data_IF_603173707816
#
_entry.id   IF_603173707816
#
_cell.length_a   1.000
_cell.length_b   1.000
_cell.length_c   1.000
_cell.angle_alpha   90.00
_cell.angle_beta   90.00
_cell.angle_gamma   90.00
#
_symmetry.space_group_name_H-M   'P 1'
#
loop_
_entity.id
_entity.type
_entity.pdbx_description
1 polymer ?
#
# COMPACT_ATOMS: atom_id res chain seq x y z
N UNK A 1 8.22 40.22 -30.83
CA UNK A 1 9.38 39.90 -31.99
C UNK A 1 10.73 40.12 -31.50
N UNK A 2 10.89 39.31 -30.25
CA UNK A 2 12.43 39.95 -29.62
C UNK A 2 13.19 38.06 -29.52
N UNK A 3 12.36 36.91 -29.16
CA UNK A 3 13.08 36.19 -28.93
C UNK A 3 13.66 35.13 -30.44
N UNK A 4 13.74 35.62 -31.33
CA UNK A 4 14.26 35.27 -32.55
C UNK A 4 15.84 35.32 -32.56
N UNK A 5 16.20 36.17 -32.03
CA UNK A 5 17.79 36.70 -32.11
C UNK A 5 18.76 35.63 -31.06
N UNK A 6 17.84 35.22 -29.75
CA UNK A 6 18.44 34.68 -28.56
C UNK A 6 19.00 33.29 -29.19
N UNK A 7 18.84 32.78 -29.82
CA UNK A 7 18.53 31.43 -30.48
C UNK A 7 19.58 30.90 -31.35
N UNK A 8 19.98 32.31 -31.98
CA UNK A 8 21.03 32.58 -33.38
C UNK A 8 22.60 32.77 -32.57
N UNK A 9 22.67 33.03 -31.55
CA UNK A 9 24.06 33.68 -30.59
C UNK A 9 24.27 32.14 -30.22
N UNK A 10 23.05 31.16 -29.41
CA UNK A 10 23.29 30.27 -28.88
C UNK A 10 23.97 28.72 -29.60
N UNK A 11 23.71 28.99 -31.43
CA UNK A 11 23.78 28.45 -32.29
C UNK A 11 25.28 28.60 -32.56
N UNK A 12 26.17 30.09 -32.58
CA UNK A 12 27.10 30.07 -33.04
C UNK A 12 28.46 29.93 -32.07
N UNK A 13 27.81 29.59 -30.50
CA UNK A 13 28.65 28.97 -29.90
C UNK A 13 29.44 27.64 -29.71
N UNK A 14 28.24 26.83 -30.31
CA UNK A 14 27.80 25.42 -30.77
C UNK A 14 28.81 25.32 -31.70
N UNK A 15 28.76 25.87 -32.61
CA UNK A 15 29.36 25.78 -33.84
C UNK A 15 30.65 25.92 -33.85
N UNK A 16 31.21 26.71 -33.14
CA UNK A 16 32.74 26.40 -32.72
C UNK A 16 33.23 25.57 -32.12
N UNK A 17 31.99 25.22 -31.37
CA UNK A 17 32.53 23.93 -30.27
C UNK A 17 32.83 22.71 -31.42
N UNK A 18 31.84 22.54 -32.58
CA UNK A 18 31.51 20.99 -33.31
C UNK A 18 32.82 21.22 -34.46
N UNK A 19 33.21 22.67 -34.60
CA UNK A 19 34.61 22.76 -36.32
C UNK A 19 35.71 22.67 -35.16
N UNK A 20 35.87 22.64 -33.63
CA UNK A 20 36.75 22.22 -33.02
C UNK A 20 36.50 21.17 -32.52
N UNK A 21 35.97 20.49 -31.95
CA UNK A 21 35.31 18.85 -32.49
C UNK A 21 35.93 18.22 -33.72
N UNK A 22 35.54 18.66 -34.60
CA UNK A 22 35.71 17.78 -36.17
C UNK A 22 36.99 18.44 -36.80
N UNK A 23 37.99 19.27 -36.02
CA UNK A 23 39.33 19.82 -36.18
C UNK A 23 40.27 18.87 -35.63
N UNK A 24 39.24 18.28 -34.40
CA UNK A 24 39.96 16.93 -33.80
C UNK A 24 39.90 15.50 -34.41
N UNK A 25 39.38 15.21 -35.08
CA UNK A 25 38.67 13.67 -35.23
C UNK A 25 37.96 13.19 -34.55
N UNK A 26 37.09 13.55 -34.12
CA UNK A 26 36.47 13.63 -32.52
C UNK A 26 34.37 13.65 -33.26
N UNK A 27 34.13 11.89 -33.09
CA UNK A 27 32.56 12.20 -33.61
C UNK A 27 31.89 13.28 -32.88
N UNK A 28 30.71 13.56 -33.65
CA UNK A 28 29.61 14.66 -33.03
C UNK A 28 29.08 14.17 -31.56
N UNK A 29 28.76 14.77 -30.30
CA UNK A 29 28.34 14.24 -29.03
C UNK A 29 26.86 13.73 -29.52
N UNK A 30 26.57 12.40 -29.16
CA UNK A 30 25.11 12.02 -29.26
C UNK A 30 24.05 12.64 -28.33
N UNK A 31 22.78 12.60 -28.42
CA UNK A 31 22.18 13.33 -27.77
C UNK A 31 21.97 12.50 -26.24
N UNK A 32 21.69 13.52 -25.40
CA UNK A 32 21.53 12.45 -23.76
C UNK A 32 20.18 11.98 -23.61
N UNK A 33 19.53 11.51 -24.35
CA UNK A 33 18.09 10.73 -24.02
C UNK A 33 18.83 9.58 -24.81
N UNK A 34 19.63 8.95 -25.06
CA UNK A 34 20.13 7.55 -24.82
C UNK A 34 21.79 7.23 -24.31
N UNK A 35 21.64 6.67 -23.09
CA UNK A 35 22.44 6.22 -22.45
C UNK A 35 23.42 5.10 -22.67
N UNK A 36 23.13 4.28 -23.40
CA UNK A 36 24.01 3.30 -24.22
C UNK A 36 24.98 4.27 -25.33
N UNK A 37 23.99 4.87 -26.24
CA UNK A 37 25.18 5.85 -27.23
C UNK A 37 25.48 7.12 -26.44
N UNK A 38 25.51 7.31 -25.37
CA UNK A 38 26.39 8.00 -24.55
C UNK A 38 27.33 7.04 -24.35
N UNK A 39 27.68 6.23 -23.59
CA UNK A 39 28.37 5.67 -23.15
C UNK A 39 29.43 4.68 -24.33
N UNK A 40 29.13 4.57 -25.63
CA UNK A 40 30.00 4.17 -26.42
C UNK A 40 30.26 5.14 -27.03
N UNK A 41 30.06 6.55 -27.17
CA UNK A 41 30.27 7.69 -27.47
C UNK A 41 31.92 7.83 -26.64
N UNK A 42 31.57 7.89 -25.42
CA UNK A 42 32.59 8.17 -24.02
C UNK A 42 33.77 7.20 -24.33
N UNK A 43 33.52 5.79 -24.60
CA UNK A 43 34.71 4.74 -24.61
C UNK A 43 35.34 5.13 -26.09
N UNK A 44 34.82 5.33 -26.95
CA UNK A 44 35.24 5.95 -27.84
C UNK A 44 36.48 7.05 -28.09
N UNK A 45 36.02 8.12 -27.61
CA UNK A 45 36.78 9.54 -27.08
C UNK A 45 37.82 9.17 -26.13
N UNK A 46 37.49 8.07 -25.28
CA UNK A 46 38.57 8.19 -23.92
C UNK A 46 40.18 7.86 -24.65
N UNK A 47 40.30 7.32 -25.50
CA UNK A 47 42.15 7.20 -25.97
C UNK A 47 41.99 8.08 -26.59
N UNK A 48 41.62 9.41 -26.91
CA UNK A 48 42.15 9.92 -27.98
C UNK A 48 42.01 11.55 -26.61
N UNK A 49 41.24 11.21 -26.08
CA UNK A 49 41.46 12.12 -24.95
C UNK A 49 42.76 12.12 -24.01
N UNK A 50 42.92 10.72 -23.91
CA UNK A 50 44.59 10.33 -22.80
C UNK A 50 45.56 10.51 -23.88
N UNK A 51 45.35 10.45 -25.11
CA UNK A 51 46.55 11.16 -26.00
C UNK A 51 46.97 12.58 -25.96
N UNK A 52 45.88 13.39 -25.68
CA UNK A 52 45.62 14.59 -26.13
C UNK A 52 46.30 15.08 -24.36
N UNK A 53 45.79 14.92 -23.45
CA UNK A 53 46.28 15.11 -21.93
C UNK A 53 47.89 14.79 -21.76
N UNK A 54 48.43 13.41 -22.27
CA UNK A 54 49.51 12.60 -22.17
C UNK A 54 50.74 13.75 -22.81
N UNK A 55 49.90 14.55 -24.01
CA UNK A 55 50.65 15.27 -25.11
C UNK A 55 51.19 16.96 -24.40
N UNK A 56 49.69 16.81 -23.63
CA UNK A 56 49.50 18.80 -23.35
C UNK A 56 50.42 18.53 -21.89
N UNK A 57 50.42 17.57 -21.03
CA UNK A 57 51.41 17.20 -19.92
C UNK A 57 53.01 17.05 -19.77
N UNK A 58 53.26 16.23 -21.05
CA UNK A 58 54.39 16.25 -21.64
C UNK A 58 55.32 18.17 -22.45
N UNK A 59 53.99 18.44 -23.06
CA UNK A 59 54.45 19.82 -22.98
C UNK A 59 54.87 20.54 -22.18
N UNK A 60 53.89 20.93 -21.22
CA UNK A 60 53.76 21.49 -19.54
C UNK A 60 55.39 21.38 -19.14
N UNK A 61 55.80 19.79 -19.16
CA UNK A 61 57.05 19.46 -18.75
C UNK A 61 58.35 20.37 -19.44
N UNK A 62 58.41 19.83 -20.49
CA UNK A 62 58.84 20.51 -21.74
C UNK A 62 59.11 22.09 -21.35
N UNK A 63 58.21 23.08 -21.44
CA UNK A 63 57.89 24.40 -21.22
C UNK A 63 58.82 24.84 -19.81
N UNK A 64 58.28 24.25 -18.61
CA UNK A 64 59.39 24.06 -17.40
C UNK A 64 60.46 24.04 -17.17
N UNK A 65 60.92 22.85 -18.21
CA UNK A 65 62.12 22.57 -18.38
C UNK A 65 63.08 23.56 -19.08
N UNK A 66 62.30 24.40 -20.08
CA UNK A 66 62.90 25.43 -20.48
C UNK A 66 63.01 26.62 -20.18
N UNK A 67 62.14 26.37 -19.01
CA UNK A 67 62.01 27.70 -17.83
C UNK A 67 62.97 27.47 -16.73
N UNK A 68 63.34 26.48 -16.45
CA UNK A 68 64.90 26.55 -15.51
C UNK A 68 65.85 27.21 -16.36
N UNK A 69 66.35 26.52 -17.75
CA UNK A 69 67.17 26.72 -18.38
C UNK A 69 67.76 28.19 -18.53
N UNK A 70 66.28 29.00 -18.87
CA UNK A 70 66.15 30.19 -19.06
C UNK A 70 66.80 30.82 -17.97
N UNK A 71 66.12 30.20 -17.06
CA UNK A 71 67.03 31.18 -15.38
C UNK A 71 68.59 30.67 -14.73
N UNK A 72 68.88 29.22 -15.30
CA UNK A 72 70.11 29.04 -15.68
C UNK A 72 70.99 30.02 -16.08
N UNK A 73 70.55 30.13 -17.41
CA UNK A 73 71.25 31.29 -18.55
C UNK A 73 71.15 32.41 -18.53
N UNK A 74 70.22 32.76 -17.38
CA UNK A 74 69.80 34.21 -16.62
C UNK A 74 70.85 34.05 -15.77
N UNK A 75 71.18 33.59 -14.59
CA UNK A 75 71.98 33.87 -13.91
C UNK A 75 73.37 33.74 -13.99
N UNK A 76 74.21 32.73 -14.90
CA UNK A 76 75.47 32.84 -15.76
C UNK A 76 75.55 34.14 -16.08
N UNK A 77 74.44 34.88 -17.08
CA UNK A 77 74.78 36.16 -17.96
C UNK A 77 74.84 37.15 -16.35
N UNK A 78 74.14 37.25 -15.59
CA UNK A 78 74.31 38.09 -14.24
C UNK A 78 75.81 37.82 -13.82
N UNK A 79 76.63 36.83 -13.74
CA UNK A 79 77.71 36.43 -13.12
C UNK A 79 79.01 37.30 -14.38
N UNK A 80 78.70 36.86 -15.37
CA UNK A 80 79.85 37.19 -16.64
C UNK A 80 79.63 38.57 -16.40
N UNK A 81 78.25 39.45 -16.34
CA UNK A 81 78.19 40.58 -16.33
C UNK A 81 78.89 41.65 -14.76
N UNK A 82 78.99 41.21 -13.57
CA UNK A 82 79.99 40.73 -12.72
C UNK A 82 81.32 41.19 -13.14
N UNK A 83 82.15 39.89 -13.55
CA UNK A 83 82.97 40.09 -14.06
C UNK A 83 83.33 41.05 -14.57
N UNK A 84 82.73 41.22 -15.98
CA UNK A 84 83.23 42.11 -16.83
C UNK A 84 83.40 43.79 -15.89
N UNK A 85 82.42 44.03 -15.08
CA UNK A 85 82.62 45.12 -14.27
C UNK A 85 83.83 45.07 -13.75
N UNK A 86 84.07 44.19 -12.55
CA UNK A 86 85.29 44.05 -11.91
C UNK A 86 86.95 43.93 -13.04
N UNK A 87 86.71 43.84 -14.29
CA UNK A 87 87.71 43.88 -15.01
C UNK A 87 87.83 45.16 -15.68
N UNK A 88 86.80 45.92 -15.60
CA UNK A 88 86.82 46.92 -15.79
C UNK A 88 87.41 48.18 -14.92
N UNK A 89 86.89 47.60 -13.60
CA UNK A 89 87.66 48.33 -12.77
C UNK A 89 88.96 48.37 -12.62
N UNK A 90 89.60 46.88 -12.74
CA UNK A 90 91.41 46.70 -12.64
C UNK A 90 91.44 47.40 -13.90
N UNK A 91 90.94 47.49 -15.30
CA UNK A 91 91.63 48.79 -15.59
C UNK A 91 91.62 49.66 -15.14
N UNK A 92 90.85 50.22 -14.81
CA UNK A 92 90.60 51.85 -14.46
C UNK A 92 91.76 51.98 -13.47
N UNK A 93 92.15 51.24 -12.27
CA UNK A 93 92.84 50.99 -11.53
C UNK A 93 94.12 51.19 -12.30
N UNK A 94 94.59 50.24 -13.05
CA UNK A 94 95.93 50.30 -13.41
C UNK A 94 96.05 51.63 -14.76
N UNK A 95 94.98 52.16 -15.31
CA UNK A 95 95.27 53.34 -16.22
C UNK A 95 95.94 54.93 -14.80
N UNK A 96 94.90 54.56 -14.05
CA UNK A 96 95.32 55.37 -12.57
C UNK A 96 96.73 55.65 -12.06
N UNK A 97 96.93 54.07 -11.71
CA UNK A 97 98.42 53.91 -11.24
C UNK A 97 99.14 54.25 -12.10
N UNK A 98 99.19 53.75 -13.83
CA UNK A 98 100.11 54.32 -14.95
C UNK A 98 100.51 55.82 -15.23
N UNK A 99 99.02 56.28 -14.85
CA UNK A 99 99.46 58.33 -14.69
C UNK A 99 99.67 58.36 -13.63
N UNK A 100 99.95 58.02 -12.56
CA UNK A 100 100.10 58.15 -11.07
C UNK A 100 101.99 58.25 -11.44
N UNK A 101 102.37 57.24 -12.04
CA UNK A 101 103.57 56.89 -12.05
C UNK A 101 104.44 58.03 -13.24
N UNK A 102 103.34 58.34 -14.73
CA UNK A 102 104.24 59.26 -14.90
C UNK A 102 104.28 60.35 -14.25
N UNK A 103 103.24 60.69 -13.90
CA UNK A 103 103.11 62.26 -12.83
C UNK A 103 104.43 61.83 -11.69
N UNK A 104 104.49 61.58 -10.98
CA UNK A 104 106.14 61.39 -10.22
C UNK A 104 107.26 61.20 -10.68
N UNK A 105 107.71 60.50 -11.83
CA UNK A 105 108.33 60.68 -13.19
C UNK A 105 108.56 62.45 -13.84
N UNK A 106 107.70 62.70 -13.96
CA UNK A 106 107.49 64.28 -14.39
C UNK A 106 107.42 64.92 -13.65
N UNK A 107 107.28 65.19 -12.02
CA UNK A 107 107.53 65.85 -10.89
C UNK A 107 108.86 65.63 -10.39
N UNK A 108 109.42 64.45 -10.18
CA UNK A 108 110.99 64.28 -9.90
C UNK A 108 111.74 64.94 -11.14
N UNK A 109 111.68 64.77 -12.18
CA UNK A 109 112.38 65.85 -13.50
C UNK A 109 112.17 67.59 -13.09
N UNK A 110 110.73 67.70 -12.83
CA UNK A 110 110.44 69.35 -12.87
C UNK A 110 110.80 69.58 -11.17
N UNK A 111 110.69 69.06 -10.21
CA UNK A 111 111.54 69.16 -8.59
C UNK A 111 112.54 69.73 -8.35
N UNK A 112 114.08 69.23 -9.20
CA UNK A 112 114.69 69.68 -9.55
C UNK A 112 114.96 70.92 -9.92
N UNK A 113 113.91 71.66 -10.83
CA UNK A 113 114.12 72.69 -11.30
C UNK A 113 113.92 74.04 -10.42
N UNK A 114 113.80 74.02 -9.56
CA UNK A 114 112.83 75.07 -8.34
C UNK A 114 113.54 75.23 -6.79
N UNK A 115 114.35 75.63 -7.25
CA UNK A 115 115.32 76.39 -5.89
C UNK A 115 115.93 77.18 -6.39
N UNK A 116 114.89 78.84 -6.33
CA UNK A 116 115.71 79.86 -6.74
C UNK A 116 116.48 80.46 -5.27
N UNK A 117 118.34 80.59 -5.75
CA UNK A 117 118.92 81.68 -5.47
C UNK A 117 119.88 81.44 -6.31
N UNK A 118 120.50 82.66 -6.24
CA UNK A 118 121.43 83.40 -7.79
C UNK A 118 122.91 82.74 -6.98
N UNK A 119 123.81 82.11 -7.25
CA UNK A 119 125.08 82.11 -7.91
C UNK A 119 125.66 81.69 -9.11
N UNK A 120 126.57 82.67 -10.02
CA UNK A 120 127.51 82.23 -11.16
C UNK A 120 128.62 81.09 -10.69
N UNK A 121 128.52 80.03 -11.69
CA UNK A 121 129.77 79.56 -11.85
C UNK A 121 129.24 78.50 -13.82
N UNK A 122 129.56 78.60 -14.53
CA UNK A 122 129.48 78.01 -15.83
C UNK A 122 129.73 76.38 -15.82
N UNK A 123 129.05 76.10 -16.80
CA UNK A 123 128.62 75.10 -17.50
C UNK A 123 127.97 74.98 -18.75
N UNK A 124 127.79 75.65 -20.03
CA UNK A 124 127.46 75.89 -21.48
C UNK A 124 128.21 74.12 -21.69
N UNK A 125 127.38 73.31 -22.68
CA UNK A 125 128.08 72.76 -24.02
C UNK A 125 126.87 71.66 -24.01
N UNK A 126 126.49 71.31 -25.17
CA UNK A 126 127.00 71.93 -26.57
C UNK A 126 125.50 71.80 -27.24
N UNK A 127 125.43 73.29 -28.07
CA UNK A 127 124.87 73.25 -29.48
C UNK A 127 125.81 74.50 -30.29
N UNK A 128 126.54 74.60 -30.84
CA UNK A 128 127.52 74.77 -32.35
C UNK A 128 127.98 76.35 -32.20
N UNK A 129 128.88 76.35 -31.55
CA UNK A 129 129.99 77.86 -31.60
C UNK A 129 130.11 77.92 -32.72
N UNK A 130 129.65 78.00 -34.23
CA UNK A 130 129.76 78.39 -35.73
C UNK A 130 128.94 79.09 -36.56
N UNK A 131 128.90 80.57 -36.26
CA UNK A 131 128.13 81.32 -37.07
C UNK A 131 128.22 82.56 -36.48
N UNK A 132 129.98 82.77 -36.52
CA UNK A 132 129.99 84.30 -36.15
C UNK A 132 131.05 84.79 -37.28
N UNK A 133 131.58 84.73 -37.79
CA UNK A 133 132.49 84.99 -39.42
C UNK A 133 131.88 84.18 -40.69
N UNK A 134 130.78 84.94 -41.03
CA UNK A 134 130.72 85.16 -42.97
C UNK A 134 129.23 86.33 -42.24
N UNK A 135 129.71 87.67 -42.76
CA UNK A 135 128.64 88.66 -43.19
C UNK A 135 128.45 88.68 -44.73
N UNK A 136 128.68 87.86 -45.18
CA UNK A 136 128.09 88.06 -46.52
C UNK A 136 127.18 86.68 -46.92
N UNK A 137 126.13 87.38 -47.24
CA UNK A 137 124.49 86.37 -48.18
C UNK A 137 123.32 87.33 -46.99
N UNK A 138 123.16 88.54 -47.85
CA UNK A 138 121.39 88.72 -47.99
C UNK A 138 120.60 87.60 -48.60
N UNK A 139 119.65 87.32 -47.99
CA UNK A 139 118.81 85.97 -49.31
C UNK A 139 117.84 86.64 -48.50
N UNK A 140 116.85 86.94 -48.80
CA UNK A 140 115.28 87.30 -48.69
C UNK A 140 114.22 85.90 -48.44
N UNK A 141 113.76 85.70 -47.32
CA UNK A 141 112.95 84.68 -46.71
C UNK A 141 111.97 85.33 -46.60
N UNK A 142 111.18 86.18 -46.04
CA UNK A 142 109.80 86.73 -45.76
C UNK A 142 108.90 86.53 -46.38
N UNK A 143 108.14 85.34 -46.98
CA UNK A 143 106.73 84.93 -47.22
C UNK A 143 106.68 83.34 -46.43
N UNK A 144 106.36 83.28 -45.19
CA UNK A 144 106.01 82.06 -44.68
C UNK A 144 105.05 82.13 -43.69
N UNK A 145 105.57 83.38 -42.26
CA UNK A 145 105.25 82.63 -40.94
C UNK A 145 103.81 83.33 -40.96
N UNK A 146 103.44 84.37 -41.16
CA UNK A 146 102.41 84.82 -41.08
C UNK A 146 101.25 84.45 -41.58
N UNK A 147 101.20 84.01 -43.23
CA UNK A 147 100.54 83.30 -44.57
C UNK A 147 99.71 82.02 -43.38
N UNK A 148 100.55 81.10 -42.97
CA UNK A 148 100.08 79.79 -42.58
C UNK A 148 100.22 80.14 -41.23
N UNK A 149 100.19 81.05 -40.43
CA UNK A 149 99.26 81.05 -38.99
C UNK A 149 97.96 81.45 -39.65
N UNK A 150 97.72 82.29 -40.32
CA UNK A 150 96.03 82.42 -41.00
C UNK A 150 95.73 81.78 -41.57
N UNK A 151 95.91 81.00 -42.05
CA UNK A 151 95.56 79.61 -42.64
C UNK A 151 94.73 78.31 -41.25
N UNK A 152 96.05 78.52 -40.71
CA UNK A 152 95.84 77.13 -39.62
C UNK A 152 94.94 77.90 -38.55
N UNK A 153 94.89 79.08 -38.57
CA UNK A 153 93.79 79.68 -37.57
C UNK A 153 92.44 79.36 -38.24
N UNK A 154 92.36 80.07 -39.69
CA UNK A 154 91.31 79.90 -40.16
C UNK A 154 90.68 78.59 -40.38
N UNK A 155 91.18 77.38 -40.54
CA UNK A 155 91.31 75.48 -39.98
C UNK A 155 90.73 75.62 -39.17
N UNK A 156 90.88 75.53 -38.51
CA UNK A 156 90.73 75.47 -37.05
C UNK A 156 89.46 76.28 -36.74
N UNK A 157 89.02 77.56 -36.67
CA UNK A 157 87.57 78.13 -37.05
C UNK A 157 86.77 77.56 -37.66
N UNK A 158 86.97 77.19 -38.96
CA UNK A 158 85.50 76.39 -39.83
C UNK A 158 85.56 75.13 -38.79
N UNK A 159 87.16 74.25 -38.31
CA UNK A 159 86.79 72.91 -37.40
C UNK A 159 85.42 73.52 -36.10
N UNK A 160 85.91 74.40 -35.44
CA UNK A 160 85.09 75.02 -34.36
C UNK A 160 83.55 75.04 -34.82
N UNK A 161 83.59 75.67 -36.07
CA UNK A 161 82.43 75.66 -36.71
C UNK A 161 81.28 74.57 -36.90
N UNK A 162 81.87 74.03 -37.52
CA UNK A 162 81.53 72.14 -38.04
C UNK A 162 81.09 71.37 -36.53
N UNK A 163 81.94 71.77 -35.71
CA UNK A 163 81.50 70.61 -34.40
C UNK A 163 80.90 71.77 -33.91
N UNK A 164 80.53 72.97 -33.57
CA UNK A 164 79.61 73.69 -32.96
C UNK A 164 78.10 73.53 -33.58
N UNK A 165 78.03 73.05 -35.10
CA UNK A 165 76.92 72.47 -36.06
C UNK A 165 76.83 71.30 -35.32
N UNK A 166 77.64 70.40 -35.70
CA UNK A 166 77.11 68.93 -35.15
C UNK A 166 76.71 69.13 -33.64
N UNK A 167 77.08 69.67 -32.67
CA UNK A 167 77.07 69.70 -31.04
C UNK A 167 75.22 70.05 -31.49
N UNK A 168 75.03 71.21 -32.07
CA UNK A 168 73.17 71.76 -32.27
C UNK A 168 72.84 70.86 -32.71
N UNK A 169 73.06 69.95 -33.98
CA UNK A 169 72.21 68.63 -34.06
C UNK A 169 72.16 67.64 -33.24
N UNK A 170 72.96 67.51 -32.80
CA UNK A 170 72.92 66.50 -31.48
C UNK A 170 72.26 66.83 -30.48
N UNK A 171 71.82 67.98 -29.65
CA UNK A 171 70.80 68.48 -29.07
C UNK A 171 69.48 68.49 -29.89
N UNK A 172 69.17 68.80 -31.00
CA UNK A 172 67.92 68.30 -31.83
C UNK A 172 67.55 67.04 -31.16
N UNK A 173 68.38 66.07 -31.76
CA UNK A 173 68.10 65.12 -31.83
C UNK A 173 67.85 64.48 -30.75
N UNK A 174 68.38 64.89 -29.86
CA UNK A 174 67.94 64.44 -27.81
C UNK A 174 66.72 64.72 -27.70
N UNK A 175 66.60 66.66 -28.00
CA UNK A 175 65.20 66.79 -27.34
C UNK A 175 64.15 66.21 -28.43
N UNK A 176 64.39 65.53 -29.43
CA UNK A 176 63.18 64.45 -30.48
C UNK A 176 62.79 63.35 -29.58
N UNK A 177 64.12 62.67 -29.24
CA UNK A 177 64.55 61.31 -28.74
C UNK A 177 63.55 61.41 -27.31
N UNK A 178 63.52 62.62 -26.22
CA UNK A 178 63.32 63.12 -24.88
C UNK A 178 61.51 63.33 -25.22
N UNK A 179 60.94 64.29 -26.65
CA UNK A 179 59.85 64.06 -26.83
C UNK A 179 58.94 62.65 -27.36
N UNK A 180 59.79 61.96 -28.14
CA UNK A 180 58.75 61.12 -28.07
C UNK A 180 59.04 59.52 -26.84
N UNK A 181 59.79 59.71 -26.12
CA UNK A 181 60.12 59.12 -24.74
C UNK A 181 59.01 59.35 -24.06
N UNK A 182 58.84 60.59 -24.20
CA UNK A 182 57.39 61.21 -23.53
C UNK A 182 56.20 61.15 -24.12
N UNK A 183 56.13 60.76 -24.74
CA UNK A 183 54.76 60.58 -25.94
C UNK A 183 54.75 59.20 -25.60
N UNK A 184 55.41 58.04 -26.07
CA UNK A 184 55.01 56.88 -25.75
C UNK A 184 55.04 56.44 -24.44
N UNK A 185 55.74 57.00 -23.31
CA UNK A 185 55.26 57.09 -21.84
C UNK A 185 53.92 56.80 -21.68
N UNK A 186 53.26 58.18 -22.05
CA UNK A 186 51.97 58.51 -22.15
C UNK A 186 50.77 57.92 -22.39
N UNK A 187 51.49 57.47 -24.01
CA UNK A 187 50.29 56.48 -24.73
C UNK A 187 50.33 55.00 -23.78
N UNK A 188 51.58 54.63 -23.31
CA UNK A 188 51.52 53.18 -22.47
C UNK A 188 50.66 53.95 -21.08
N UNK A 189 50.90 54.61 -19.99
CA UNK A 189 49.91 54.54 -19.03
C UNK A 189 48.81 55.04 -19.16
N UNK A 190 48.62 55.43 -20.24
CA UNK A 190 47.07 55.30 -20.81
C UNK A 190 46.22 54.08 -21.23
N UNK A 191 47.06 53.65 -21.94
CA UNK A 191 46.59 51.79 -21.51
C UNK A 191 46.57 51.32 -20.67
N UNK A 192 48.11 50.90 -19.29
CA UNK A 192 47.76 50.37 -18.80
C UNK A 192 46.42 51.09 -17.51
N UNK A 193 45.99 52.32 -17.57
CA UNK A 193 45.14 52.88 -16.96
C UNK A 193 43.89 52.47 -17.55
N UNK A 194 43.64 52.56 -18.69
CA UNK A 194 42.29 51.36 -19.57
C UNK A 194 42.27 49.92 -19.16
N UNK A 195 43.19 49.60 -19.39
CA UNK A 195 43.34 47.72 -19.00
C UNK A 195 42.66 47.62 -17.80
N UNK A 196 43.81 48.43 -16.46
CA UNK A 196 43.13 48.25 -14.96
C UNK A 196 41.59 48.57 -15.07
N UNK A 197 41.26 49.52 -15.73
CA UNK A 197 39.55 49.22 -15.74
C UNK A 197 38.87 48.69 -16.33
N UNK A 198 39.37 48.03 -17.10
CA UNK A 198 38.56 47.03 -17.39
C UNK A 198 39.19 45.60 -16.63
N UNK A 199 40.21 45.33 -16.29
CA UNK A 199 40.02 44.33 -14.93
C UNK A 199 39.06 44.01 -14.26
N UNK A 200 39.39 45.49 -13.37
CA UNK A 200 38.10 46.13 -12.14
C UNK A 200 36.87 45.85 -12.86
N UNK A 201 36.71 46.17 -14.09
CA UNK A 201 34.73 45.58 -14.59
C UNK A 201 34.89 44.15 -14.22
N UNK A 202 35.68 43.20 -14.97
CA UNK A 202 35.38 42.21 -15.00
C UNK A 202 35.30 41.36 -13.58
N UNK A 203 36.52 41.82 -12.60
CA UNK A 203 36.33 41.93 -11.20
C UNK A 203 35.34 41.52 -10.53
N UNK A 204 34.55 42.72 -11.26
CA UNK A 204 32.92 42.88 -10.87
C UNK A 204 32.08 42.20 -11.39
N UNK A 205 32.36 41.76 -12.68
CA UNK A 205 31.02 40.59 -13.15
C UNK A 205 31.28 39.44 -12.54
N UNK A 206 32.77 38.56 -12.18
CA UNK A 206 33.09 37.38 -12.16
C UNK A 206 32.41 37.73 -10.56
N UNK A 207 32.57 38.88 -9.56
CA UNK A 207 31.76 38.60 -8.14
C UNK A 207 30.53 38.34 -8.32
N UNK A 208 29.98 39.28 -9.15
CA UNK A 208 28.03 39.13 -9.37
C UNK A 208 27.79 37.94 -9.98
N UNK A 209 28.59 37.14 -10.66
CA UNK A 209 27.87 36.02 -11.24
C UNK A 209 28.48 34.49 -10.18
N UNK A 210 29.67 34.97 -9.27
CA UNK A 210 29.83 33.74 -8.15
C UNK A 210 28.72 33.94 -7.25
N UNK A 211 28.50 35.11 -6.72
CA UNK A 211 27.18 35.67 -6.07
C UNK A 211 26.05 34.83 -6.43
N UNK A 212 25.53 34.68 -7.27
CA UNK A 212 24.00 34.54 -8.12
C UNK A 212 24.33 32.77 -8.02
N UNK A 213 25.85 32.55 -8.31
CA UNK A 213 25.83 30.54 -8.53
C UNK A 213 25.73 30.36 -7.23
N UNK A 214 26.26 31.12 -5.82
CA UNK A 214 26.16 30.13 -5.29
C UNK A 214 24.37 30.43 -4.57
N UNK A 215 23.74 31.40 -4.81
CA UNK A 215 22.11 31.55 -4.71
C UNK A 215 21.63 30.81 -5.11
N UNK A 216 21.67 30.45 -6.25
CA UNK A 216 21.13 29.40 -7.49
C UNK A 216 21.69 28.00 -6.65
N UNK A 217 22.86 27.24 -6.20
CA UNK A 217 23.05 25.96 -5.56
C UNK A 217 22.48 25.86 -4.20
N UNK A 218 22.07 27.00 -3.42
CA UNK A 218 21.54 26.81 -2.69
C UNK A 218 19.56 26.66 -2.56
N UNK A 219 19.47 27.25 -3.47
CA UNK A 219 18.11 27.21 -4.00
C UNK A 219 18.00 25.36 -4.58
N UNK A 220 18.92 25.08 -5.47
CA UNK A 220 18.69 23.72 -5.68
C UNK A 220 19.03 22.46 -4.67
N UNK A 221 19.58 22.72 -3.90
CA UNK A 221 19.68 21.61 -2.56
C UNK A 221 18.65 22.14 -1.74
N UNK A 222 17.82 23.32 -1.85
CA UNK A 222 16.06 23.75 -1.01
C UNK A 222 15.34 22.87 -1.51
N UNK A 223 15.09 23.01 -2.98
CA UNK A 223 14.33 22.57 -3.90
C UNK A 223 14.66 20.46 -3.87
N UNK A 224 15.55 19.75 -3.71
CA UNK A 224 16.12 18.68 -3.98
C UNK A 224 15.61 18.15 -2.71
N UNK A 225 16.21 19.26 -1.11
CA UNK A 225 15.39 18.62 -0.13
C UNK A 225 14.02 18.73 0.08
N UNK A 226 13.15 19.89 -0.69
CA UNK A 226 11.84 19.68 -0.61
C UNK A 226 11.06 18.47 -1.05
N UNK A 227 11.70 18.01 -2.76
CA UNK A 227 11.72 16.56 -3.52
C UNK A 227 11.56 15.85 -2.65
N UNK A 228 12.41 15.47 -2.14
CA UNK A 228 12.73 14.41 -1.14
C UNK A 228 12.01 14.01 -0.66
N UNK A 229 11.33 14.93 0.81
CA UNK A 229 10.48 15.06 1.62
C UNK A 229 9.11 14.54 1.06
N UNK A 230 8.63 15.12 0.09
CA UNK A 230 7.47 14.98 -0.76
C UNK A 230 7.85 13.66 -0.89
N UNK A 231 8.64 13.00 -1.80
CA UNK A 231 8.00 11.66 -2.40
C UNK A 231 8.06 11.00 -0.97
N UNK A 232 9.01 11.10 -0.12
CA UNK A 232 8.55 10.45 1.23
C UNK A 232 7.16 10.51 1.62
N UNK A 233 6.54 11.45 2.03
CA UNK A 233 5.41 11.50 2.42
C UNK A 233 4.25 10.64 1.05
N UNK A 234 4.52 10.49 0.10
CA UNK A 234 3.47 10.44 -0.74
C UNK A 234 4.03 8.57 -1.18
N UNK A 235 4.99 7.88 -0.50
CA UNK A 235 5.26 6.75 -0.33
C UNK A 235 4.08 6.24 1.02
N UNK A 236 4.38 6.90 2.08
CA UNK A 236 3.89 6.96 3.42
C UNK A 236 2.30 6.97 3.07
N UNK A 237 1.80 7.58 1.88
CA UNK A 237 0.24 7.96 1.90
C UNK A 237 -0.17 6.57 0.88
N UNK A 238 0.56 6.33 0.11
CA UNK A 238 0.37 5.21 -0.97
C UNK A 238 0.43 3.92 -0.23
N UNK A 239 1.28 3.74 1.08
CA UNK A 239 1.66 2.77 1.98
C UNK A 239 0.01 2.17 2.48
N UNK A 240 0.01 3.76 2.94
CA UNK A 240 -1.54 3.74 4.09
C UNK A 240 -3.33 3.14 2.72
N UNK A 241 -2.27 3.92 1.85
CA UNK A 241 -3.50 3.22 0.70
C UNK A 241 -4.05 2.04 0.50
N UNK A 242 -2.31 1.31 -0.21
CA UNK A 242 -2.49 -0.06 -0.07
C UNK A 242 -3.05 -0.93 0.99
N UNK A 243 -2.94 -0.66 2.43
CA UNK A 243 -2.76 -1.30 3.01
C UNK A 243 -4.43 -1.29 3.15
N UNK A 244 -5.03 -0.35 3.17
CA UNK A 244 -6.87 0.01 3.40
C UNK A 244 -7.42 -1.00 1.89
N UNK A 245 -6.92 -0.72 1.04
CA UNK A 245 -7.48 -1.83 0.22
C UNK A 245 -7.37 -3.13 -0.03
N UNK A 246 -5.78 -3.57 1.11
CA UNK A 246 -5.75 -5.22 0.95
C UNK A 246 -7.05 -5.29 2.63
N UNK A 247 -7.05 -4.82 3.53
CA UNK A 247 -8.15 -4.74 4.30
C UNK A 247 -9.65 -4.90 3.93
N UNK A 248 -10.15 -4.23 2.73
CA UNK A 248 -11.08 -4.21 1.86
C UNK A 248 -11.26 -5.23 0.93
N UNK A 249 -9.73 -5.70 0.17
CA UNK A 249 -10.23 -7.05 -0.24
C UNK A 249 -10.25 -8.13 0.58
N UNK A 250 -9.87 -8.42 1.71
CA UNK A 250 -10.29 -9.14 3.13
C UNK A 250 -11.34 -9.32 3.14
N UNK A 251 -11.79 -8.01 3.83
CA UNK A 251 -13.53 -8.02 3.90
C UNK A 251 -14.75 -8.44 2.76
N UNK A 252 -14.49 -7.91 1.43
CA UNK A 252 -15.14 -8.52 0.35
C UNK A 252 -15.14 -9.99 0.47
N UNK A 253 -13.89 -10.75 0.82
CA UNK A 253 -13.89 -12.16 0.76
C UNK A 253 -14.33 -13.08 1.61
N UNK A 254 -14.43 -12.68 2.36
CA UNK A 254 -15.17 -12.36 3.93
C UNK A 254 -16.85 -12.61 3.52
N UNK A 255 -16.90 -11.53 2.88
CA UNK A 255 -19.16 -11.03 2.67
C UNK A 255 -19.33 -12.31 1.27
N UNK A 256 -18.30 -12.51 0.66
CA UNK A 256 -18.56 -12.95 -0.43
C UNK A 256 -18.81 -14.84 0.29
N UNK A 257 -18.04 -15.40 0.84
CA UNK A 257 -18.03 -16.44 1.47
C UNK A 257 -18.89 -16.65 2.39
N UNK A 258 -19.73 -15.43 3.35
CA UNK A 258 -21.14 -15.12 4.03
C UNK A 258 -22.07 -15.34 3.23
N UNK A 259 -21.62 -14.94 1.82
CA UNK A 259 -22.93 -14.63 0.93
C UNK A 259 -23.10 -16.10 0.43
N UNK A 260 -22.38 -16.62 -0.12
CA UNK A 260 -22.32 -18.21 -0.37
C UNK A 260 -22.38 -19.25 0.34
N UNK A 261 -22.82 -19.04 1.64
CA UNK A 261 -22.98 -20.25 2.83
C UNK A 261 -24.47 -19.23 3.03
N UNK A 262 -25.56 -18.27 2.91
CA UNK A 262 -26.45 -17.84 2.83
C UNK A 262 -27.27 -18.12 1.84
N UNK A 263 -26.73 -18.67 0.41
CA UNK A 263 -27.40 -19.17 -0.73
C UNK A 263 -27.64 -20.58 -0.57
N UNK A 264 -26.65 -20.97 -0.30
CA UNK A 264 -26.57 -23.01 0.40
C UNK A 264 -28.21 -22.89 1.62
N UNK A 265 -28.29 -21.80 2.65
CA UNK A 265 -29.11 -21.78 3.76
C UNK A 265 -30.51 -21.80 3.05
N UNK A 266 -30.63 -20.50 2.03
CA UNK A 266 -31.82 -20.61 1.52
C UNK A 266 -32.63 -21.83 0.09
N UNK A 267 -31.12 -22.89 0.00
CA UNK A 267 -31.48 -23.68 -1.42
C UNK A 267 -32.39 -24.57 0.06
N UNK A 268 -31.19 -24.85 0.73
CA UNK A 268 -32.14 -26.00 1.58
C UNK A 268 -33.60 -25.83 2.28
N UNK A 269 -33.61 -24.40 2.61
CA UNK A 269 -35.04 -24.11 3.14
C UNK A 269 -36.15 -23.76 2.16
N UNK A 270 -35.63 -24.10 0.67
CA UNK A 270 -36.79 -24.36 -0.42
C UNK A 270 -37.10 -25.75 -0.34
N UNK A 271 -36.09 -26.49 -0.31
CA UNK A 271 -35.94 -28.01 -0.75
C UNK A 271 -37.41 -28.18 0.89
N UNK A 272 -36.94 -28.00 2.06
CA UNK A 272 -38.03 -28.51 3.27
C UNK A 272 -39.11 -27.60 2.91
N UNK A 273 -39.16 -26.87 2.38
CA UNK A 273 -40.97 -25.49 2.18
C UNK A 273 -41.10 -26.32 0.70
N UNK A 274 -40.66 -26.99 0.24
CA UNK A 274 -41.42 -28.17 -1.06
C UNK A 274 -41.61 -29.74 -0.72
N UNK A 275 -40.92 -29.94 0.39
CA UNK A 275 -41.02 -31.65 0.98
C UNK A 275 -42.26 -31.09 1.90
N UNK A 276 -42.22 -30.29 2.90
CA UNK A 276 -43.89 -30.03 3.92
C UNK A 276 -44.94 -29.59 2.91
N UNK A 277 -44.84 -28.94 1.66
CA UNK A 277 -46.10 -28.65 0.58
C UNK A 277 -46.47 -30.13 0.09
N UNK A 278 -45.34 -31.03 0.32
CA UNK A 278 -45.78 -32.68 -0.39
C UNK A 278 -46.35 -33.40 0.81
N UNK A 279 -45.86 -32.93 2.06
CA UNK A 279 -46.50 -33.33 3.16
C UNK A 279 -47.68 -33.00 3.63
N UNK A 280 -47.78 -31.63 3.46
CA UNK A 280 -49.65 -30.96 3.57
C UNK A 280 -50.91 -31.82 2.87
N UNK A 281 -49.78 -32.16 0.93
CA UNK A 281 -51.43 -32.39 0.64
C UNK A 281 -51.27 -33.92 0.48
N UNK A 282 -50.89 -34.59 0.71
CA UNK A 282 -50.93 -36.33 1.47
C UNK A 282 -51.49 -36.19 2.82
N UNK A 283 -51.56 -35.09 3.26
CA UNK A 283 -52.18 -35.12 4.86
C UNK A 283 -53.47 -34.86 4.59
N UNK A 284 -53.62 -33.71 3.58
CA UNK A 284 -55.24 -33.55 2.90
C UNK A 284 -56.17 -34.25 2.56
N UNK A 285 -55.24 -34.64 1.50
CA UNK A 285 -55.70 -36.06 0.68
C UNK A 285 -56.40 -37.29 1.89
N UNK A 286 -55.26 -37.60 2.84
CA UNK A 286 -55.80 -38.75 3.84
C UNK A 286 -57.20 -38.24 4.98
N UNK A 287 -56.97 -36.95 4.95
CA UNK A 287 -58.39 -36.38 5.83
C UNK A 287 -59.32 -36.56 4.90
N UNK A 288 -59.40 -36.53 3.38
CA UNK A 288 -60.71 -36.31 2.85
C UNK A 288 -60.91 -37.87 2.54
N UNK A 289 -59.78 -38.82 2.28
CA UNK A 289 -60.54 -40.28 2.53
C UNK A 289 -61.01 -41.15 4.03
N UNK A 290 -60.32 -40.38 4.87
CA UNK A 290 -61.12 -40.26 6.22
C UNK A 290 -62.77 -39.95 6.45
N UNK A 291 -63.08 -38.81 5.63
CA UNK A 291 -63.86 -37.83 6.04
C UNK A 291 -65.27 -38.82 5.16
N UNK A 292 -64.71 -38.93 4.12
CA UNK A 292 -65.75 -40.18 2.91
C UNK A 292 -65.79 -41.46 3.81
N UNK A 293 -65.11 -42.34 4.69
CA UNK A 293 -65.38 -43.33 5.33
C UNK A 293 -66.19 -43.24 6.36
N UNK A 294 -66.10 -41.75 7.35
CA UNK A 294 -67.08 -41.21 8.09
C UNK A 294 -68.75 -41.21 7.47
N UNK A 295 -68.68 -40.60 6.72
CA UNK A 295 -69.95 -40.69 5.79
C UNK A 295 -70.74 -41.84 5.50
N UNK A 296 -69.65 -42.70 4.81
CA UNK A 296 -69.91 -43.83 4.28
C UNK A 296 -70.57 -44.72 5.93
N UNK A 297 -70.03 -44.37 7.23
CA UNK A 297 -70.02 -45.45 8.30
C UNK A 297 -71.32 -44.86 8.93
N UNK A 298 -71.14 -43.52 8.89
CA UNK A 298 -72.80 -42.69 9.31
C UNK A 298 -74.22 -42.95 8.73
N UNK A 299 -74.04 -43.22 7.32
CA UNK A 299 -74.83 -43.55 6.52
C UNK A 299 -75.45 -44.95 6.82
N UNK A 300 -74.38 -46.15 7.21
CA UNK A 300 -74.88 -47.20 7.36
C UNK A 300 -75.26 -47.28 8.92
N UNK A 301 -74.65 -46.72 9.63
CA UNK A 301 -75.53 -46.45 11.39
C UNK A 301 -77.10 -46.03 11.32
N UNK A 302 -77.39 -44.87 10.24
CA UNK A 302 -78.30 -44.04 10.12
C UNK A 302 -79.57 -45.50 9.36
N UNK A 303 -78.86 -45.97 8.64
CA UNK A 303 -79.93 -47.55 7.88
C UNK A 303 -80.36 -48.48 8.78
N UNK A 304 -78.68 -48.76 9.53
CA UNK A 304 -79.15 -49.84 10.72
C UNK A 304 -80.48 -49.56 12.41
N UNK A 305 -80.59 -48.19 12.24
CA UNK A 305 -81.45 -47.40 12.59
C UNK A 305 -82.48 -47.21 12.50
N UNK A 306 -82.65 -47.31 11.43
CA UNK A 306 -83.96 -47.09 10.79
C UNK A 306 -84.54 -48.60 10.62
N UNK A 307 -83.41 -49.91 10.26
CA UNK A 307 -84.26 -51.18 10.34
C UNK A 307 -84.09 -51.87 11.55
N UNK A 308 -83.18 -51.42 12.91
CA UNK A 308 -84.21 -51.57 14.10
C UNK A 308 -85.21 -50.82 14.87
N UNK A 309 -85.50 -49.42 14.32
CA UNK A 309 -86.59 -49.24 14.66
C UNK A 309 -87.96 -49.98 13.68
N UNK A 310 -87.91 -50.23 12.40
CA UNK A 310 -89.03 -50.76 11.55
C UNK A 310 -88.98 -52.19 12.43
N UNK A 311 -87.69 -53.13 13.11
CA UNK A 311 -87.74 -54.14 13.55
C UNK A 311 -88.70 -54.34 15.03
N UNK A 312 -88.72 -52.77 16.00
CA UNK A 312 -89.30 -52.43 17.19
C UNK A 312 -90.92 -52.44 16.79
N UNK A 313 -91.14 -51.70 15.68
CA UNK A 313 -92.48 -51.62 15.23
C UNK A 313 -93.56 -52.72 14.88
N UNK A 314 -92.27 -53.72 14.36
CA UNK A 314 -92.85 -55.07 13.52
C UNK A 314 -93.45 -55.61 15.34
N UNK A 315 -92.31 -55.97 16.01
CA UNK A 315 -92.41 -56.12 17.46
C UNK A 315 -93.58 -55.91 18.25
N UNK A 316 -94.00 -54.53 18.29
CA UNK A 316 -94.49 -54.24 18.79
C UNK A 316 -96.47 -54.48 18.32
N UNK A 317 -96.16 -54.56 16.97
CA UNK A 317 -97.40 -55.10 16.38
C UNK A 317 -97.52 -56.25 17.05
N UNK A 318 -96.67 -57.22 16.52
CA UNK A 318 -96.93 -58.76 17.54
C UNK A 318 -97.36 -58.82 18.82
N UNK A 319 -96.66 -57.97 19.80
CA UNK A 319 -97.56 -58.10 20.91
C UNK A 319 -98.20 -57.56 21.12
N UNK A 320 -98.90 -56.20 20.13
CA UNK A 320 -100.45 -55.48 20.76
C UNK A 320 -101.21 -56.08 19.79
N UNK A 321 -101.45 -56.46 18.68
CA UNK A 321 -102.34 -57.13 17.87
C UNK A 321 -102.39 -59.13 18.40
N UNK A 322 -101.30 -59.47 17.75
CA UNK A 322 -101.51 -60.88 17.76
C UNK A 322 -101.32 -61.55 18.29
N UNK A 323 -100.44 -61.60 19.46
CA UNK A 323 -100.45 -61.92 20.87
C UNK A 323 -101.59 -61.67 21.97
N UNK A 324 -102.15 -60.60 21.90
CA UNK A 324 -103.33 -59.61 22.88
C UNK A 324 -104.34 -60.26 22.46
N UNK A 325 -104.62 -60.33 20.81
CA UNK A 325 -105.88 -61.22 20.58
C UNK A 325 -105.73 -62.56 20.85
N UNK A 326 -104.57 -63.30 20.43
CA UNK A 326 -104.44 -64.53 21.04
C UNK A 326 -104.77 -64.47 22.30
N UNK A 327 -104.58 -63.97 23.53
CA UNK A 327 -105.08 -63.69 24.82
C UNK A 327 -106.20 -64.13 25.12
N UNK A 328 -106.95 -62.76 24.37
CA UNK A 328 -108.19 -62.77 24.30
C UNK A 328 -109.08 -63.49 24.10
N UNK A 329 -108.53 -64.56 22.92
CA UNK A 329 -109.39 -65.78 22.55
C UNK A 329 -109.35 -66.83 23.73
N UNK A 330 -107.87 -66.84 24.18
CA UNK A 330 -107.55 -67.70 25.05
C UNK A 330 -108.49 -67.90 26.83
N UNK A 331 -108.70 -66.33 26.80
CA UNK A 331 -109.69 -66.00 27.94
C UNK A 331 -110.85 -66.15 27.48
N UNK A 332 -111.71 -65.76 26.63
CA UNK A 332 -112.76 -66.22 25.88
C UNK A 332 -113.49 -67.67 25.97
N UNK A 333 -111.88 -68.51 25.67
CA UNK A 333 -112.44 -70.00 25.49
C UNK A 333 -112.01 -69.73 26.85
N UNK A 334 -111.49 -70.00 28.08
CA UNK A 334 -111.31 -70.41 29.24
C UNK A 334 -112.53 -69.86 29.87
N UNK A 335 -113.19 -68.49 29.74
CA UNK A 335 -114.77 -68.22 30.48
C UNK A 335 -115.59 -69.16 30.03
N UNK A 336 -115.79 -69.53 28.75
CA UNK A 336 -116.59 -70.67 28.31
C UNK A 336 -116.20 -72.03 29.00
N UNK A 337 -115.36 -72.68 29.02
CA UNK A 337 -114.96 -73.60 29.42
C UNK A 337 -115.15 -73.24 30.94
N UNK A 338 -115.04 -72.84 32.08
CA UNK A 338 -115.66 -72.23 32.87
C UNK A 338 -116.80 -72.65 33.67
N UNK A 339 -117.91 -71.66 31.91
CA UNK A 339 -119.16 -71.73 32.46
C UNK A 339 -119.82 -73.01 32.00
N UNK A 340 -119.09 -73.40 31.61
CA UNK A 340 -119.39 -75.30 30.91
C UNK A 340 -119.17 -75.84 31.76
N UNK A 341 -118.07 -75.99 32.26
CA UNK A 341 -118.14 -76.80 33.75
C UNK A 341 -118.81 -76.53 35.04
N UNK A 342 -119.23 -75.29 34.88
CA UNK A 342 -120.05 -74.89 36.61
C UNK A 342 -121.45 -75.40 35.59
N UNK A 343 -122.37 -75.06 34.74
CA UNK A 343 -123.48 -75.80 34.30
C UNK A 343 -122.97 -77.01 34.37
N UNK A 344 -121.93 -77.96 34.23
CA UNK A 344 -121.86 -79.67 34.60
C UNK A 344 -121.96 -79.73 35.61
N UNK A 345 -120.94 -79.37 36.65
CA UNK A 345 -121.21 -79.39 37.93
C UNK A 345 -122.67 -79.33 38.34
N UNK A 346 -123.39 -78.40 37.94
CA UNK A 346 -124.79 -77.93 38.54
C UNK A 346 -125.47 -79.00 38.07
N UNK A 347 -125.29 -80.10 36.80
CA UNK A 347 -126.15 -81.01 36.35
C UNK A 347 -125.99 -82.48 37.06
N UNK A 348 -124.33 -82.43 37.92
CA UNK A 348 -124.00 -83.34 38.19
C UNK A 348 -124.98 -83.31 39.55
N UNK A 349 -124.92 -81.80 40.08
CA UNK A 349 -125.41 -81.76 41.65
C UNK A 349 -127.12 -81.94 41.53
N UNK A 350 -127.86 -81.78 40.53
CA UNK A 350 -129.05 -82.16 40.23
C UNK A 350 -128.95 -83.36 40.16
N UNK A 351 -128.67 -84.23 39.23
CA UNK A 351 -128.46 -86.00 38.98
C UNK A 351 -128.25 -86.45 40.67
N UNK A 352 -127.15 -85.25 41.35
CA UNK A 352 -126.74 -86.30 42.62
C UNK A 352 -127.88 -86.31 43.86
N UNK A 353 -128.96 -84.95 43.17
CA UNK A 353 -130.12 -84.76 44.07
C UNK A 353 -131.38 -85.45 43.84
N UNK A 354 -131.48 -86.24 42.59
CA UNK A 354 -132.10 -86.88 42.12
C UNK A 354 -131.82 -87.98 42.65
N UNK A 355 -130.67 -89.05 42.55
CA UNK A 355 -130.01 -90.29 42.72
C UNK A 355 -130.70 -89.76 44.78
N UNK A 356 -130.15 -89.01 45.13
CA UNK A 356 -130.45 -89.01 46.43
C UNK A 356 -132.19 -89.23 46.74
N UNK A 357 -133.15 -88.31 45.90
CA UNK A 357 -134.44 -88.61 46.13
C UNK A 357 -135.07 -90.08 45.68
N UNK A 358 -133.96 -90.43 44.95
CA UNK A 358 -134.61 -91.78 44.59
C UNK A 358 -134.24 -92.82 45.40
N UNK A 359 -133.22 -92.97 46.45
CA UNK A 359 -132.80 -93.32 47.66
C UNK A 359 -133.51 -93.05 48.60
N UNK A 360 -133.86 -92.18 48.62
CA UNK A 360 -135.05 -91.71 49.13
C UNK A 360 -136.21 -92.26 49.57
N UNK A 361 -136.80 -92.47 48.26
CA UNK A 361 -138.05 -93.34 48.18
C UNK A 361 -137.72 -94.74 48.14
N UNK A 362 -136.83 -94.99 47.61
CA UNK A 362 -136.66 -96.60 47.78
C UNK A 362 -136.17 -96.92 49.47
N UNK A 363 -135.73 -96.32 49.99
CA UNK A 363 -136.08 -96.44 51.87
C UNK A 363 -137.50 -96.07 52.41
N UNK A 364 -138.47 -95.05 51.47
CA UNK A 364 -139.70 -95.25 51.99
C UNK A 364 -140.15 -96.27 51.59
N UNK A 365 -140.19 -96.84 50.11
CA UNK A 365 -140.89 -97.89 49.72
C UNK A 365 -140.86 -99.40 50.30
N UNK A 366 -139.37 -100.01 50.85
CA UNK A 366 -138.81 -100.71 52.07
C UNK A 366 -139.41 -100.48 53.64
N UNK A 367 -140.27 -99.53 53.72
CA UNK A 367 -140.86 -99.27 55.42
C UNK A 367 -141.87 -99.86 55.38
N UNK A 368 -142.69 -100.27 54.45
CA UNK A 368 -144.11 -100.63 54.71
C UNK A 368 -144.95 -102.11 53.97
N UNK A 369 -143.51 -102.67 53.83
CA UNK A 369 -144.00 -104.41 53.83
C UNK A 369 -143.29 -104.84 54.66
N UNK A 370 -143.98 -105.67 55.80
CA UNK A 370 -143.79 -107.19 56.61
C UNK A 370 -142.68 -106.98 57.20
N UNK A 371 -143.00 -107.18 58.48
CA UNK A 371 -143.22 -108.55 59.43
C UNK A 371 -141.43 -109.16 59.54
N UNK A 372 -141.04 -109.74 60.58
CA UNK A 372 -139.97 -110.80 60.81
C UNK A 372 -138.92 -110.01 61.09
N UNK A 373 -138.60 -109.64 62.19
CA UNK A 373 -137.03 -109.74 62.85
C UNK A 373 -135.77 -108.66 62.45
N UNK A 374 -135.46 -107.71 63.36
CA UNK A 374 -134.51 -106.42 63.04
C UNK A 374 -133.91 -106.40 64.73
N UNK A 375 -132.74 -106.40 64.45
CA UNK A 375 -131.95 -106.23 63.90
C UNK A 375 -130.67 -105.98 64.84
N UNK A 376 -129.11 -106.03 63.60
CA UNK A 376 -127.82 -106.17 64.14
C UNK A 376 -127.47 -104.78 64.24
N UNK A 377 -125.99 -103.94 64.85
CA UNK A 377 -125.33 -103.36 64.40
C UNK A 377 -125.32 -101.95 64.47
N UNK A 378 -125.14 -101.04 65.31
CA UNK A 378 -124.81 -99.71 65.01
C UNK A 378 -123.25 -99.74 65.84
N UNK A 379 -122.43 -98.67 65.74
CA UNK A 379 -122.25 -98.27 63.93
C UNK A 379 -120.91 -97.24 64.47
N UNK A 380 -120.71 -96.56 63.33
CA UNK A 380 -119.28 -95.81 63.24
C UNK A 380 -119.06 -94.76 63.29
N UNK A 381 -118.44 -93.75 63.65
CA UNK A 381 -118.79 -92.11 63.96
C UNK A 381 -118.08 -91.16 63.01
N UNK A 382 -118.40 -90.18 62.92
CA UNK A 382 -118.15 -88.84 62.28
C UNK A 382 -117.01 -88.34 62.03
N UNK A 383 -116.29 -87.28 61.20
CA UNK A 383 -115.81 -86.28 61.47
C UNK A 383 -114.86 -86.01 60.75
N UNK A 384 -114.09 -85.00 59.97
CA UNK A 384 -114.65 -83.99 59.73
C UNK A 384 -114.18 -83.18 58.60
N UNK A 385 -114.57 -82.09 57.79
CA UNK A 385 -114.18 -81.41 56.43
C UNK A 385 -113.22 -80.31 56.97
N UNK A 386 -112.45 -80.01 55.89
CA UNK A 386 -112.44 -78.25 55.77
C UNK A 386 -111.35 -78.69 54.45
N UNK A 387 -111.85 -77.79 53.09
CA UNK A 387 -111.08 -76.75 52.72
C UNK A 387 -109.98 -76.04 53.37
N UNK A 388 -109.15 -75.84 52.25
CA UNK A 388 -109.16 -74.48 51.32
C UNK A 388 -108.46 -74.91 49.90
N UNK A 389 -109.19 -74.26 48.63
CA UNK A 389 -108.45 -73.86 47.60
C UNK A 389 -108.00 -72.34 47.74
N UNK A 390 -106.82 -72.22 47.38
CA UNK A 390 -106.17 -70.94 46.85
C UNK A 390 -105.69 -70.93 46.00
N UNK A 391 -105.94 -70.12 45.16
CA UNK A 391 -105.32 -69.81 43.58
C UNK A 391 -103.89 -68.86 43.72
N UNK A 392 -103.20 -69.07 43.17
CA UNK A 392 -102.01 -67.75 42.79
C UNK A 392 -101.56 -68.48 40.99
N UNK A 393 -101.77 -67.65 40.09
CA UNK A 393 -101.33 -67.45 38.95
C UNK A 393 -99.40 -66.93 39.12
N UNK A 394 -98.69 -67.44 38.50
CA UNK A 394 -97.55 -66.78 37.49
C UNK A 394 -97.40 -67.53 36.57
N UNK A 395 -97.31 -67.49 35.37
CA UNK A 395 -96.09 -68.30 34.22
C UNK A 395 -95.50 -66.84 33.73
N UNK A 396 -94.42 -67.52 34.03
CA UNK A 396 -93.08 -66.45 33.47
C UNK A 396 -93.28 -65.54 33.44
N UNK A 397 -91.55 -65.26 34.21
CA UNK A 397 -90.97 -63.91 33.88
C UNK A 397 -89.74 -64.78 33.56
N UNK A 398 -88.93 -63.98 32.69
CA UNK A 398 -87.08 -64.21 32.12
C UNK A 398 -86.31 -63.91 33.83
N UNK A 399 -85.48 -64.71 34.01
CA UNK A 399 -84.14 -64.38 34.68
C UNK A 399 -83.44 -65.26 34.38
N UNK A 400 -82.71 -64.78 33.68
CA UNK A 400 -80.64 -65.31 33.59
C UNK A 400 -80.29 -64.38 33.80
N UNK A 401 -79.98 -64.23 35.06
CA UNK A 401 -78.81 -63.27 35.52
C UNK A 401 -77.76 -64.01 35.85
N UNK A 402 -76.79 -64.31 34.74
CA UNK A 402 -75.75 -65.30 34.92
C UNK A 402 -74.83 -64.46 35.30
N UNK A 403 -74.79 -63.59 36.05
CA UNK A 403 -73.48 -62.25 36.35
C UNK A 403 -72.50 -62.95 37.18
N UNK A 404 -70.89 -63.09 36.25
CA UNK A 404 -69.82 -62.91 37.34
C UNK A 404 -69.31 -64.56 37.32
N UNK A 405 -68.76 -65.00 36.81
CA UNK A 405 -66.91 -65.42 37.00
C UNK A 405 -66.60 -65.85 35.36
N UNK A 406 -64.90 -64.96 35.92
CA UNK A 406 -63.96 -65.98 34.59
C UNK A 406 -63.34 -65.39 33.26
N UNK A 407 -62.74 -63.97 33.20
CA UNK A 407 -61.58 -63.87 32.53
C UNK A 407 -61.28 -64.20 31.35
N UNK A 408 -61.50 -62.93 30.72
CA UNK A 408 -60.20 -63.13 29.75
C UNK A 408 -59.32 -61.87 29.73
N UNK A 409 -58.41 -61.48 30.17
CA UNK A 409 -57.69 -60.09 29.70
C UNK A 409 -57.65 -59.15 28.74
N UNK A 410 -57.86 -58.24 28.95
CA UNK A 410 -56.44 -57.24 28.44
C UNK A 410 -56.11 -55.90 29.19
N UNK A 411 -55.18 -55.75 29.61
CA UNK A 411 -55.23 -54.58 30.75
C UNK A 411 -54.71 -53.57 29.65
N UNK A 412 -55.45 -52.33 30.06
CA UNK A 412 -54.84 -50.98 29.73
C UNK A 412 -54.75 -49.87 31.56
N UNK A 413 -53.47 -50.26 31.75
CA UNK A 413 -53.16 -49.20 32.91
C UNK A 413 -52.91 -47.60 32.39
N UNK A 414 -53.42 -46.74 33.47
CA UNK A 414 -53.12 -45.52 33.10
C UNK A 414 -51.88 -45.23 35.16
N UNK A 415 -50.99 -44.71 34.68
CA UNK A 415 -50.31 -44.30 35.87
C UNK A 415 -49.16 -45.14 35.98
N UNK A 416 -48.12 -45.10 36.28
CA UNK A 416 -47.03 -44.17 36.19
C UNK A 416 -45.66 -44.02 35.87
N UNK A 417 -44.67 -43.07 35.68
CA UNK A 417 -43.53 -42.84 35.71
C UNK A 417 -42.97 -41.06 35.56
N UNK A 418 -42.40 -40.07 36.37
CA UNK A 418 -41.52 -39.74 36.82
C UNK A 418 -40.49 -39.82 37.25
N UNK A 419 -39.13 -39.00 36.82
CA UNK A 419 -37.86 -39.75 37.44
C UNK A 419 -37.17 -40.71 37.03
N UNK A 420 -36.14 -41.21 36.67
CA UNK A 420 -34.75 -39.90 36.55
C UNK A 420 -33.54 -40.41 36.80
N UNK A 421 -32.69 -40.38 35.95
CA UNK A 421 -30.90 -39.67 36.21
C UNK A 421 -30.03 -41.16 36.06
N UNK A 422 -28.47 -40.82 35.75
CA UNK A 422 -27.55 -41.74 35.92
C UNK A 422 -27.13 -42.93 35.00
N UNK A 423 -25.78 -43.24 34.81
CA UNK A 423 -24.63 -42.28 34.80
C UNK A 423 -23.66 -42.83 33.42
N UNK A 424 -22.95 -42.40 32.77
CA UNK A 424 -21.45 -43.01 32.77
C UNK A 424 -20.75 -44.28 32.20
N UNK A 425 -19.96 -44.58 30.88
CA UNK A 425 -18.32 -43.81 31.46
C UNK A 425 -17.61 -44.07 29.67
N UNK A 426 -16.61 -43.70 29.57
CA UNK A 426 -15.23 -43.91 28.89
C UNK A 426 -15.60 -42.82 27.65
N UNK A 427 -14.59 -42.01 27.59
CA UNK A 427 -13.17 -41.90 28.20
C UNK A 427 -12.54 -39.99 28.35
N UNK A 428 -10.99 -40.22 28.20
CA UNK A 428 -10.32 -39.16 28.54
C UNK A 428 -9.88 -38.78 27.02
N UNK A 429 -9.27 -37.27 26.89
CA UNK A 429 -8.23 -36.38 26.92
C UNK A 429 -8.31 -35.33 26.90
N UNK A 430 -6.96 -34.60 27.81
CA UNK A 430 -7.01 -32.94 27.51
C UNK A 430 -7.91 -31.57 28.12
N UNK A 431 -7.69 -31.45 29.29
CA UNK A 431 -7.54 -29.95 29.96
C UNK A 431 -6.67 -29.05 28.75
N UNK A 432 -6.88 -27.90 28.29
CA UNK A 432 -6.18 -27.04 29.10
C UNK A 432 -6.46 -25.65 29.19
N UNK A 433 -6.88 -24.34 29.61
CA UNK A 433 -6.83 -22.94 29.45
C UNK A 433 -7.63 -22.37 29.35
N UNK A 434 -8.65 -21.02 29.89
CA UNK A 434 -8.43 -20.45 31.30
C UNK A 434 -9.17 -18.83 30.69
N UNK A 435 -10.29 -18.34 31.37
CA UNK A 435 -10.70 -16.92 31.80
C UNK A 435 -10.41 -16.04 30.85
N UNK A 436 -10.68 -15.06 30.06
CA UNK A 436 -10.90 -13.94 30.31
C UNK A 436 -11.46 -13.07 29.27
N UNK A 437 -12.24 -12.36 29.85
CA UNK A 437 -13.21 -11.13 29.03
C UNK A 437 -12.39 -9.62 28.51
N UNK A 438 -13.22 -9.58 27.32
CA UNK A 438 -13.16 -8.30 26.73
C UNK A 438 -13.24 -6.90 27.93
N UNK A 439 -12.12 -6.07 27.54
CA UNK A 439 -12.29 -4.97 27.42
C UNK A 439 -11.33 -3.90 26.95
N UNK A 440 -11.37 -3.43 25.55
CA UNK A 440 -11.16 -2.12 25.29
C UNK A 440 -9.00 -1.31 25.11
N UNK A 441 -8.79 -1.10 24.64
CA UNK A 441 -8.59 0.19 23.71
C UNK A 441 -7.30 0.60 24.79
N UNK A 442 -6.00 1.32 24.18
CA UNK A 442 -5.41 2.37 24.69
C UNK A 442 -4.12 2.88 24.11
N UNK A 443 -3.79 3.35 23.01
CA UNK A 443 -2.87 4.25 22.25
C UNK A 443 -1.39 4.06 22.66
N UNK A 444 -0.60 4.09 21.32
CA UNK A 444 0.88 3.83 21.39
C UNK A 444 1.52 5.10 22.68
N UNK A 445 2.83 4.97 22.72
CA UNK A 445 4.17 5.70 22.36
C UNK A 445 5.07 4.58 22.20
#
# INVERSE_FOLDING_TARGET
>A
MADVTAAEQDRSGWYEVEKTLTALELPPVPPTSDPQRLLGYVLHILPRYTEMEMLATHLRIYASTLEKDMEQFKSHVRLLAREATSEREKKQFMERYAAQVVKERNDLLHSRGSSKKKTTTSSHFIWHSCCKKNGHRAMDVAPSIVAFRGEKLQEATKQVESLQDEVHNQELLRKELDFLLKKTQREHDSKVVADCKHIQQLEKQILQRSTLHANLERKLYEVESMLARHEGTKEEELSVVCNRIKEAQARIATLEKDNSRLQEQVKTFADDRDRLKVLLEETTESKDAIAKHIDKLSDKCHSLESEVEALRSETDMLQNTDINDIRAQYATRINRLQKDSAVSKEKLCQEIDQLKQHLKKRNELLAQEVSVRPSLTMGNSRRSLSSLTVWRAFLIQVTISNGVMASLTMIVDWKVMECGSLFREVSCQSRMNLLAYHFRVGKAS
#
